data_IF_905265877572
#
_entry.id   IF_905265877572
#
_cell.length_a   1.000
_cell.length_b   1.000
_cell.length_c   1.000
_cell.angle_alpha   90.00
_cell.angle_beta   90.00
_cell.angle_gamma   90.00
#
_symmetry.space_group_name_H-M   'P 1'
#
loop_
_entity.id
_entity.type
_entity.pdbx_description
1 polymer ?
#
# COMPACT_ATOMS: atom_id res chain seq x y z
N UNK A 1 -14.13 -24.28 4.87
CA UNK A 1 -13.85 -23.27 5.95
C UNK A 1 -12.56 -23.00 5.71
N UNK A 2 -11.30 -23.66 5.14
CA UNK A 2 -9.91 -22.83 4.84
C UNK A 2 -9.93 -21.95 3.90
N UNK A 3 -10.66 -21.79 2.90
CA UNK A 3 -10.72 -21.11 1.51
C UNK A 3 -11.49 -19.87 2.54
N UNK A 4 -12.23 -19.16 3.29
CA UNK A 4 -13.18 -18.32 3.74
C UNK A 4 -11.77 -17.81 4.38
N UNK A 5 -11.32 -18.49 5.58
CA UNK A 5 -10.31 -17.67 6.44
C UNK A 5 -9.04 -17.52 5.42
N UNK A 6 -8.77 -17.89 4.52
CA UNK A 6 -7.96 -16.97 3.52
C UNK A 6 -8.42 -15.84 3.06
N UNK A 7 -9.38 -15.72 2.31
CA UNK A 7 -10.24 -14.91 2.02
C UNK A 7 -10.54 -13.47 3.14
N UNK A 8 -10.97 -13.92 4.41
CA UNK A 8 -10.93 -13.08 5.51
C UNK A 8 -9.66 -12.62 6.04
N UNK A 9 -8.23 -13.41 5.84
CA UNK A 9 -7.19 -12.40 6.66
C UNK A 9 -6.67 -11.76 4.88
N UNK A 10 -6.96 -11.59 3.71
CA UNK A 10 -6.65 -10.76 2.73
C UNK A 10 -7.23 -9.32 2.60
N UNK A 11 -8.94 -10.00 3.13
CA UNK A 11 -9.67 -8.60 3.14
C UNK A 11 -9.42 -7.83 4.35
N UNK A 12 -9.05 -8.61 5.55
CA UNK A 12 -8.49 -8.00 6.68
C UNK A 12 -7.06 -6.82 6.48
N UNK A 13 -5.97 -7.94 5.87
CA UNK A 13 -5.04 -6.98 5.48
C UNK A 13 -5.02 -6.13 4.60
N UNK A 14 -6.29 -5.63 3.75
CA UNK A 14 -6.72 -4.86 2.86
C UNK A 14 -7.33 -3.71 3.64
N UNK A 15 -8.02 -3.87 4.32
CA UNK A 15 -8.71 -2.97 4.99
C UNK A 15 -7.64 -2.22 6.12
N UNK A 16 -6.94 -2.72 7.16
CA UNK A 16 -5.84 -2.26 7.91
C UNK A 16 -4.71 -1.70 7.05
N UNK A 17 -4.26 -2.12 5.48
CA UNK A 17 -3.29 -1.20 5.24
C UNK A 17 -4.00 -0.06 4.21
N UNK A 18 -5.40 -0.10 3.77
CA UNK A 18 -5.83 0.55 3.08
C UNK A 18 -6.12 1.91 4.59
N UNK A 19 -6.71 1.34 4.96
CA UNK A 19 -7.00 2.67 6.47
C UNK A 19 -6.12 2.83 7.14
N UNK A 20 -5.16 2.39 7.27
CA UNK A 20 -3.31 3.18 7.73
C UNK A 20 -3.12 3.84 6.53
N UNK A 21 -3.12 4.03 5.17
CA UNK A 21 -2.79 4.98 4.65
C UNK A 21 -3.80 6.23 4.73
N UNK A 22 -4.73 6.05 4.32
CA UNK A 22 -5.98 6.91 5.17
C UNK A 22 -5.75 7.77 6.20
N UNK A 23 -5.13 7.18 7.21
CA UNK A 23 -4.99 7.83 8.82
C UNK A 23 -4.33 8.72 8.51
N UNK A 24 -3.26 8.27 7.82
CA UNK A 24 -1.99 9.10 7.64
C UNK A 24 -2.07 10.14 6.66
N UNK A 25 -2.61 10.00 5.69
CA UNK A 25 -2.89 11.25 4.48
C UNK A 25 -4.05 12.50 5.17
N UNK A 26 -5.37 11.74 5.74
CA UNK A 26 -6.40 12.40 6.24
C UNK A 26 -5.96 13.54 7.89
N UNK A 27 -5.74 12.81 8.50
CA UNK A 27 -5.36 12.86 9.81
C UNK A 27 -3.92 13.15 10.14
N UNK A 28 -3.38 11.98 10.26
CA UNK A 28 -1.87 12.17 10.95
C UNK A 28 -1.31 13.70 10.13
N UNK A 29 -0.95 13.44 9.06
CA UNK A 29 0.04 14.54 8.06
C UNK A 29 -0.45 16.08 8.24
N UNK A 30 -2.09 15.87 8.40
CA UNK A 30 -2.16 17.27 8.91
C UNK A 30 -2.11 17.92 9.88
N UNK A 31 -2.32 16.80 10.81
CA UNK A 31 -2.44 17.17 12.39
C UNK A 31 -0.94 17.85 12.99
N UNK A 32 0.52 16.94 12.40
CA UNK A 32 1.41 17.20 12.88
C UNK A 32 2.38 18.71 12.09
N UNK A 33 1.19 18.86 11.21
CA UNK A 33 2.17 20.30 10.53
C UNK A 33 1.22 21.40 11.08
N UNK A 34 0.49 21.52 12.11
CA UNK A 34 0.02 22.54 12.84
C UNK A 34 0.97 22.82 13.33
N UNK A 35 1.27 24.46 13.85
CA UNK A 35 1.98 25.29 14.45
C UNK A 35 2.63 25.07 15.36
N UNK A 36 1.66 24.91 16.43
CA UNK A 36 2.13 24.18 17.82
C UNK A 36 2.85 22.88 18.13
N UNK A 37 2.92 21.82 16.95
CA UNK A 37 3.45 20.69 16.90
C UNK A 37 4.73 20.40 16.31
N UNK A 38 5.27 21.73 15.63
CA UNK A 38 6.42 21.93 14.28
C UNK A 38 7.74 21.54 15.20
N UNK A 39 8.06 21.39 16.77
CA UNK A 39 9.04 21.06 17.66
C UNK A 39 9.02 19.43 17.54
N UNK A 40 7.98 18.60 17.63
CA UNK A 40 8.55 17.27 17.76
C UNK A 40 7.41 16.82 16.70
N UNK A 41 7.30 17.42 15.43
CA UNK A 41 6.44 16.67 14.10
C UNK A 41 7.23 15.54 13.80
N UNK A 42 9.03 15.48 13.48
CA UNK A 42 9.48 14.99 12.86
C UNK A 42 9.49 13.79 13.56
N UNK A 43 9.98 14.01 14.88
CA UNK A 43 9.82 12.89 15.62
C UNK A 43 8.62 11.99 15.65
N UNK A 44 7.47 12.83 15.84
CA UNK A 44 6.12 12.14 15.59
C UNK A 44 5.71 11.39 14.95
N UNK A 45 5.79 11.68 13.45
CA UNK A 45 6.33 11.16 12.21
C UNK A 45 7.15 10.01 11.81
N UNK A 46 8.35 9.97 12.39
CA UNK A 46 9.28 8.81 12.59
C UNK A 46 8.57 8.32 13.70
N UNK A 47 8.15 7.96 14.77
CA UNK A 47 8.11 6.97 15.40
C UNK A 47 6.66 6.28 15.25
N UNK A 48 6.01 7.21 15.02
CA UNK A 48 4.73 6.51 13.96
C UNK A 48 4.67 5.56 13.15
N UNK A 49 5.63 6.14 12.49
CA UNK A 49 5.64 5.68 10.97
C UNK A 49 6.61 4.70 10.75
N UNK A 50 7.70 4.38 11.95
CA UNK A 50 8.49 3.53 12.24
C UNK A 50 7.63 1.58 12.38
N UNK A 51 6.57 2.23 13.23
CA UNK A 51 5.63 1.34 14.37
C UNK A 51 4.90 0.86 12.93
N UNK A 52 4.10 1.72 12.11
CA UNK A 52 3.39 1.20 11.05
C UNK A 52 3.82 0.65 10.01
N UNK A 53 5.15 0.85 9.48
CA UNK A 53 5.96 0.12 8.80
C UNK A 53 6.06 -1.35 9.09
N UNK A 54 6.30 -1.58 10.47
CA UNK A 54 5.88 -3.39 10.85
C UNK A 54 4.44 -3.71 10.40
N UNK A 55 3.65 -2.73 10.74
CA UNK A 55 2.09 -3.46 10.18
C UNK A 55 1.86 -3.66 9.10
N UNK A 56 1.90 -2.38 7.94
CA UNK A 56 2.39 -2.30 6.24
C UNK A 56 2.84 -3.41 5.95
N UNK A 57 3.66 -3.42 6.14
CA UNK A 57 4.83 -4.78 5.22
C UNK A 57 4.20 -5.75 6.01
N UNK A 58 3.55 -6.12 7.14
CA UNK A 58 2.96 -7.46 7.60
C UNK A 58 1.76 -8.02 6.68
N UNK A 59 1.00 -6.63 6.67
CA UNK A 59 -0.11 -6.18 5.67
C UNK A 59 -0.01 -7.25 3.99
N UNK A 60 1.17 -6.12 3.36
CA UNK A 60 1.26 -6.52 2.29
C UNK A 60 1.58 -7.97 1.91
N UNK A 61 2.83 -8.25 2.60
CA UNK A 61 2.84 -9.67 2.69
C UNK A 61 1.74 -10.81 2.50
N UNK A 62 1.26 -10.58 3.77
CA UNK A 62 0.01 -11.09 4.04
C UNK A 62 -0.67 -11.09 2.67
N UNK A 63 -1.12 -9.65 2.14
CA UNK A 63 -1.82 -9.69 0.83
C UNK A 63 -1.51 -10.82 -0.26
N UNK A 64 -0.03 -10.49 -0.23
CA UNK A 64 0.25 -11.20 -1.70
C UNK A 64 0.18 -12.93 -1.24
N UNK A 65 0.49 -13.53 0.11
CA UNK A 65 0.59 -14.97 -0.07
C UNK A 65 -0.91 -15.41 0.25
N UNK A 66 -1.90 -14.62 0.58
CA UNK A 66 -2.93 -15.09 0.87
C UNK A 66 -4.10 -14.84 -0.47
N UNK A 67 -3.33 -13.95 -1.23
CA UNK A 67 -3.46 -13.98 -3.10
C UNK A 67 -3.77 -14.96 -3.72
N UNK A 68 -1.91 -15.67 -3.68
CA UNK A 68 -1.72 -16.63 -4.32
C UNK A 68 -2.49 -18.00 -3.68
N UNK A 69 -3.00 -18.50 -2.78
CA UNK A 69 -3.83 -18.96 -2.08
C UNK A 69 -5.08 -19.29 -2.32
N UNK A 70 -5.51 -17.95 -2.29
CA UNK A 70 -7.38 -17.58 -2.79
C UNK A 70 -7.46 -18.13 -4.69
N UNK A 71 -6.47 -17.54 -5.46
CA UNK A 71 -5.94 -18.40 -6.90
C UNK A 71 -6.03 -20.01 -6.82
N UNK A 72 -5.15 -20.39 -5.74
CA UNK A 72 -4.97 -21.66 -5.65
C UNK A 72 -6.53 -22.44 -5.29
N UNK A 73 -7.31 -21.99 -4.52
CA UNK A 73 -8.47 -22.04 -3.97
C UNK A 73 -9.48 -21.94 -5.16
N UNK A 74 -9.34 -21.60 -6.62
CA UNK A 74 -10.09 -21.04 -7.36
C UNK A 74 -9.56 -22.06 -8.80
N UNK A 75 -8.81 -22.97 -8.32
CA UNK A 75 -8.35 -23.89 -9.31
C UNK A 75 -7.30 -23.53 -10.21
N UNK A 76 -6.25 -22.33 -10.02
CA UNK A 76 -5.47 -21.89 -10.59
C UNK A 76 -3.83 -22.65 -9.63
N UNK A 77 -3.74 -23.54 -10.69
CA UNK A 77 -2.08 -23.60 -10.21
C UNK A 77 -0.88 -23.55 -11.16
N UNK A 78 0.38 -23.56 -10.28
CA UNK A 78 1.21 -22.67 -10.62
C UNK A 78 1.83 -22.94 -12.30
N UNK A 79 1.28 -24.07 -12.84
CA UNK A 79 1.79 -23.81 -14.52
C UNK A 79 1.07 -23.08 -14.85
N UNK A 80 -0.21 -22.67 -14.49
CA UNK A 80 -1.47 -21.80 -14.93
C UNK A 80 -1.33 -20.19 -15.46
N UNK A 81 -0.13 -19.89 -14.98
CA UNK A 81 0.21 -18.81 -14.16
C UNK A 81 1.54 -18.48 -15.45
N UNK A 82 1.79 -19.09 -16.14
CA UNK A 82 2.71 -19.13 -17.45
C UNK A 82 1.63 -19.56 -18.86
N UNK A 83 0.82 -19.92 -18.81
CA UNK A 83 -0.06 -20.21 -19.68
C UNK A 83 -0.19 -18.78 -20.21
N UNK A 84 -0.69 -18.46 -21.52
CA UNK A 84 -1.30 -17.25 -22.34
C UNK A 84 -2.35 -17.20 -21.85
N UNK A 85 -3.30 -18.59 -21.85
CA UNK A 85 -4.92 -18.80 -21.46
C UNK A 85 -5.54 -17.97 -20.30
N UNK A 86 -4.28 -18.22 -19.23
CA UNK A 86 -4.65 -17.83 -17.67
C UNK A 86 -4.61 -16.70 -17.86
N UNK A 87 -3.95 -15.42 -19.02
CA UNK A 87 -4.23 -13.54 -18.92
C UNK A 87 -5.11 -12.95 -19.81
N UNK A 88 -5.61 -14.20 -20.50
CA UNK A 88 -7.06 -13.89 -21.34
C UNK A 88 -8.44 -14.23 -20.81
N UNK A 89 -9.32 -12.83 -21.02
CA UNK A 89 -10.60 -12.64 -21.23
C UNK A 89 -10.37 -11.95 -19.78
N UNK A 90 -11.85 -11.87 -19.35
CA UNK A 90 -12.23 -10.79 -18.16
C UNK A 90 -11.42 -11.00 -17.29
N UNK A 91 -11.59 -12.10 -16.68
CA UNK A 91 -11.00 -12.40 -14.86
C UNK A 91 -9.62 -12.30 -15.00
N UNK A 92 -8.67 -13.05 -16.30
CA UNK A 92 -7.48 -12.90 -16.54
C UNK A 92 -7.11 -11.40 -16.31
N UNK A 93 -7.51 -10.81 -17.61
CA UNK A 93 -7.20 -9.31 -17.79
C UNK A 93 -7.25 -8.22 -16.61
N UNK A 94 -8.12 -8.17 -16.03
CA UNK A 94 -8.19 -7.56 -14.50
C UNK A 94 -7.17 -8.32 -13.17
N UNK A 95 -7.15 -9.52 -13.60
CA UNK A 95 -6.30 -9.65 -12.13
C UNK A 95 -4.75 -9.06 -13.13
N UNK A 96 -4.28 -9.20 -13.99
CA UNK A 96 -2.87 -9.02 -14.29
C UNK A 96 -2.75 -7.35 -14.13
N UNK A 97 -3.63 -6.77 -14.24
CA UNK A 97 -4.01 -5.64 -13.77
C UNK A 97 -3.86 -5.30 -12.72
N UNK A 98 -4.59 -5.91 -11.98
CA UNK A 98 -4.34 -6.09 -10.34
C UNK A 98 -2.76 -6.16 -9.47
N UNK A 99 -2.50 -7.14 -10.65
CA UNK A 99 -0.75 -7.62 -9.78
C UNK A 99 0.08 -6.92 -10.71
N UNK A 100 0.40 -6.07 -11.53
CA UNK A 100 0.78 -4.97 -12.21
C UNK A 100 0.54 -3.71 -10.98
N UNK A 101 -0.66 -3.38 -10.83
CA UNK A 101 -0.78 -2.04 -9.65
C UNK A 101 0.19 -2.57 -8.43
N UNK A 102 -0.19 -3.94 -7.72
CA UNK A 102 0.59 -4.20 -6.54
C UNK A 102 1.68 -4.55 -6.37
N UNK A 103 2.67 -4.68 -7.75
CA UNK A 103 4.66 -4.62 -7.68
C UNK A 103 4.56 -3.39 -7.75
N UNK A 104 3.97 -2.24 -8.56
CA UNK A 104 4.54 -0.89 -8.10
C UNK A 104 3.84 -0.29 -7.02
N UNK A 105 2.63 -0.53 -6.38
CA UNK A 105 2.59 -0.44 -4.25
C UNK A 105 3.80 -0.77 -3.83
N UNK A 106 4.32 -2.21 -4.07
CA UNK A 106 5.32 -2.61 -3.42
C UNK A 106 6.26 -2.03 -3.87
N UNK A 107 6.85 -1.96 -4.93
CA UNK A 107 8.21 -1.19 -5.23
C UNK A 107 7.92 0.40 -4.41
N UNK A 108 7.33 1.24 -4.42
CA UNK A 108 6.92 2.64 -4.40
C UNK A 108 7.24 2.74 -2.64
N UNK A 109 6.44 1.53 -2.28
CA UNK A 109 6.33 1.29 -0.60
C UNK A 109 7.74 1.31 0.01
N UNK A 110 8.71 0.39 -0.82
CA UNK A 110 9.76 0.36 -0.36
C UNK A 110 10.76 1.31 -0.43
N UNK A 111 10.21 1.90 -1.92
CA UNK A 111 11.08 3.41 -2.16
C UNK A 111 10.41 4.67 -0.79
N UNK A 112 9.63 4.24 -0.33
CA UNK A 112 9.04 5.55 0.98
C UNK A 112 9.76 4.86 1.82
N UNK A 113 9.16 4.18 2.62
CA UNK A 113 9.52 3.24 4.28
C UNK A 113 11.43 3.23 4.14
N UNK A 114 12.00 2.97 3.36
CA UNK A 114 13.64 2.79 3.43
C UNK A 114 14.36 3.79 2.99
N UNK A 115 13.72 4.53 2.15
CA UNK A 115 15.11 5.76 1.89
C UNK A 115 14.07 6.94 1.65
N UNK A 116 13.08 7.76 1.18
CA UNK A 116 12.24 8.89 1.32
C UNK A 116 11.92 9.55 2.46
N UNK A 117 10.81 8.30 3.54
CA UNK A 117 10.45 8.63 4.53
C UNK A 117 11.56 8.97 6.04
N UNK A 118 13.01 7.88 5.91
CA UNK A 118 13.57 8.65 6.63
C UNK A 118 15.02 9.85 6.59
N UNK A 119 14.76 9.83 4.94
CA UNK A 119 15.56 11.04 4.71
C UNK A 119 14.58 12.14 5.24
N UNK A 120 13.60 12.26 4.76
CA UNK A 120 12.80 13.03 5.35
C UNK A 120 12.22 13.69 6.81
N UNK A 121 12.34 12.60 7.53
CA UNK A 121 12.36 12.61 9.23
C UNK A 121 13.52 13.16 9.59
N UNK A 122 14.54 12.55 9.49
CA UNK A 122 16.31 12.81 9.64
C UNK A 122 16.24 14.45 9.22
N UNK A 123 15.92 15.09 7.74
CA UNK A 123 16.32 16.57 7.64
C UNK A 123 14.91 17.20 8.37
N UNK A 124 14.29 16.60 8.61
CA UNK A 124 13.25 17.77 9.23
C UNK A 124 14.15 17.91 10.95
N UNK A 125 14.25 16.75 11.54
CA UNK A 125 15.06 17.22 13.15
C UNK A 125 15.88 17.41 12.49
N UNK A 126 16.92 17.59 11.88
CA UNK A 126 17.95 18.71 11.92
C UNK A 126 18.45 19.90 11.23
N UNK A 127 17.32 20.52 10.16
CA UNK A 127 16.92 21.70 9.86
C UNK A 127 15.60 21.66 8.86
N UNK A 128 14.35 22.10 9.31
CA UNK A 128 13.55 22.11 9.14
C UNK A 128 12.91 22.93 8.03
N UNK A 129 13.51 23.99 7.99
CA UNK A 129 13.91 25.16 7.30
C UNK A 129 14.69 25.06 5.97
N UNK A 130 14.98 24.21 5.78
CA UNK A 130 16.56 23.74 4.45
C UNK A 130 15.27 23.53 3.61
N UNK A 131 15.81 23.45 2.35
CA UNK A 131 15.00 23.71 0.79
C UNK A 131 14.95 22.61 0.55
N UNK A 132 15.92 21.19 1.41
CA UNK A 132 15.76 19.89 1.29
C UNK A 132 15.28 19.38 2.23
N UNK A 133 14.92 19.67 3.28
CA UNK A 133 13.30 19.25 4.23
C UNK A 133 12.69 19.19 3.89
N UNK A 134 11.85 20.45 3.08
CA UNK A 134 10.49 20.95 2.47
C UNK A 134 10.27 19.77 1.05
N UNK A 135 11.78 19.85 0.68
CA UNK A 135 11.29 18.77 -0.81
C UNK A 135 11.26 17.26 -0.64
N UNK A 136 12.05 16.92 0.71
CA UNK A 136 11.68 15.33 0.66
C UNK A 136 10.33 15.15 1.57
N UNK A 137 9.65 16.19 2.60
CA UNK A 137 8.42 15.66 3.30
C UNK A 137 7.40 16.12 2.32
N UNK A 138 7.55 16.90 1.40
CA UNK A 138 6.60 16.87 0.02
C UNK A 138 6.05 15.83 -0.93
N UNK A 139 7.67 15.10 -0.79
CA UNK A 139 8.07 13.69 -1.78
C UNK A 139 7.39 12.70 -0.93
N UNK A 140 7.65 12.49 0.47
CA UNK A 140 7.16 11.44 1.06
C UNK A 140 5.74 11.59 1.17
N UNK A 141 5.09 12.52 1.28
CA UNK A 141 3.30 13.38 1.44
C UNK A 141 3.04 12.44 0.15
N UNK A 142 3.51 13.05 -0.69
CA UNK A 142 3.01 12.55 -2.39
C UNK A 142 2.75 11.14 -2.85
N UNK A 143 4.22 10.44 -2.29
CA UNK A 143 4.32 8.76 -2.72
C UNK A 143 3.46 8.81 -1.55
N UNK A 144 2.78 8.76 -0.31
CA UNK A 144 1.89 8.25 0.33
C UNK A 144 0.26 8.20 -0.11
N UNK A 145 0.28 9.54 -1.02
CA UNK A 145 -1.08 9.97 -1.50
C UNK A 145 -1.11 8.96 -2.80
N UNK A 146 -0.17 8.76 -3.73
CA UNK A 146 -0.41 8.20 -4.81
C UNK A 146 -0.14 6.49 -4.53
N UNK A 147 0.39 5.88 -3.24
CA UNK A 147 -0.05 4.74 -2.92
C UNK A 147 -1.23 4.40 -2.58
N UNK A 148 -2.08 5.51 -1.75
CA UNK A 148 -3.45 5.83 -1.04
C UNK A 148 -4.51 4.99 -2.93
N UNK A 149 -3.99 5.93 -3.72
CA UNK A 149 -4.82 6.07 -4.99
C UNK A 149 -4.88 4.50 -5.41
N UNK A 150 -3.70 4.23 -6.04
CA UNK A 150 -3.22 2.93 -6.12
C UNK A 150 -3.73 1.63 -5.38
N UNK A 151 -3.39 1.94 -4.13
CA UNK A 151 -4.52 0.57 -3.28
C UNK A 151 -5.96 0.95 -3.10
N UNK A 152 -6.40 2.18 -4.10
CA UNK A 152 -7.97 2.15 -4.40
C UNK A 152 -8.57 1.76 -5.11
N UNK A 153 -7.58 1.78 -6.79
CA UNK A 153 -7.63 1.21 -7.85
C UNK A 153 -7.53 -0.55 -7.59
N UNK A 154 -6.60 -0.99 -7.09
CA UNK A 154 -5.88 -2.40 -6.68
C UNK A 154 -7.84 -3.06 -5.91
N UNK A 155 -8.71 -2.13 -5.14
CA UNK A 155 -9.49 -2.85 -4.61
C UNK A 155 -10.55 -2.28 -5.59
N UNK A 156 -11.16 -1.62 -6.43
CA UNK A 156 -11.96 -1.79 -7.85
C UNK A 156 -11.53 -3.22 -8.49
N UNK A 157 -10.43 -3.60 -8.37
CA UNK A 157 -10.43 -4.56 -9.59
C UNK A 157 -10.11 -5.96 -8.92
N UNK A 158 -10.19 -5.50 -7.24
CA UNK A 158 -11.11 -6.97 -6.94
C UNK A 158 -12.49 -6.84 -6.76
N UNK A 159 -13.07 -5.56 -6.46
CA UNK A 159 -14.49 -6.28 -6.71
C UNK A 159 -15.10 -6.65 -7.77
N UNK A 160 -14.30 -5.69 -9.25
CA UNK A 160 -14.31 -6.18 -10.76
C UNK A 160 -14.08 -7.91 -10.88
N UNK A 161 -13.15 -8.03 -10.47
CA UNK A 161 -12.60 -9.70 -10.03
C UNK A 161 -14.32 -10.77 -9.66
N UNK A 162 -14.84 -9.92 -8.88
CA UNK A 162 -16.18 -11.15 -8.48
C UNK A 162 -17.26 -10.60 -9.17
N UNK A 163 -17.26 -9.36 -9.68
CA UNK A 163 -18.73 -9.01 -10.30
C UNK A 163 -19.01 -8.87 -11.99
N UNK A 164 -17.89 -9.26 -12.74
CA UNK A 164 -17.84 -8.98 -13.99
C UNK A 164 -17.01 -7.25 -14.34
N UNK A 165 -17.39 -6.75 -15.56
CA UNK A 165 -16.91 -5.50 -16.41
C UNK A 165 -17.87 -4.47 -15.97
N UNK A 166 -18.49 -3.52 -15.68
CA UNK A 166 -19.64 -2.73 -15.88
C UNK A 166 -20.06 -2.20 -16.77
N UNK A 167 -19.52 -3.03 -18.35
CA UNK A 167 -19.78 -2.72 -19.71
C UNK A 167 -19.26 -3.90 -20.43
#
# INVERSE_FOLDING_TARGET
>A
MWYLIFIFLHVLSAMIWIGGLMFFVTTMVPFVRKKEFQGVAGSIVEWIGLRFRYVGWLSLWTLVLTGLINLHFRGYRWPDYFSAGMWTGYFGETLAVKLILVAIIFIISAVHDFYVGPKATALWKENPDSPASRNYRKAASWIGRLNLVLGLCVLMCAIMLIRGWPW
#
